data_IF_522343924762
#
_entry.id   IF_522343924762
#
_cell.length_a   1.000
_cell.length_b   1.000
_cell.length_c   1.000
_cell.angle_alpha   90.00
_cell.angle_beta   90.00
_cell.angle_gamma   90.00
#
_symmetry.space_group_name_H-M   'P 1'
#
loop_
_entity.id
_entity.type
_entity.pdbx_description
1 polymer ?
#
# COMPACT_ATOMS: atom_id res chain seq x y z
N UNK A 1 38.21 1.89 -22.39
CA UNK A 1 37.81 2.28 -21.68
C UNK A 1 36.62 1.70 -21.24
N UNK A 2 36.32 1.21 -20.16
CA UNK A 2 35.53 0.73 -19.84
C UNK A 2 34.52 1.22 -19.25
N UNK A 3 33.49 1.77 -19.61
CA UNK A 3 32.52 2.35 -19.37
C UNK A 3 31.61 1.17 -18.72
N UNK A 4 31.53 1.59 -17.44
CA UNK A 4 30.75 0.60 -16.62
C UNK A 4 29.17 1.08 -16.80
N UNK A 5 28.82 0.14 -17.70
CA UNK A 5 27.04 0.40 -17.52
C UNK A 5 26.32 0.77 -15.99
N UNK A 6 26.37 1.57 -15.39
CA UNK A 6 25.73 1.70 -14.84
C UNK A 6 24.35 1.16 -15.04
N UNK A 7 23.91 0.14 -14.32
CA UNK A 7 22.50 -0.58 -14.09
C UNK A 7 21.72 0.40 -13.57
N UNK A 8 21.64 1.45 -14.02
CA UNK A 8 20.51 2.58 -13.39
C UNK A 8 19.05 2.04 -14.19
N UNK A 9 18.65 0.83 -12.89
CA UNK A 9 16.88 0.64 -13.04
C UNK A 9 16.25 1.89 -12.94
N UNK A 10 15.45 2.80 -13.90
CA UNK A 10 14.96 4.01 -14.11
C UNK A 10 14.08 3.90 -12.14
N UNK A 11 14.26 4.84 -11.59
CA UNK A 11 13.73 4.85 -10.45
C UNK A 11 12.40 5.23 -10.27
N UNK A 12 11.32 4.28 -10.03
CA UNK A 12 9.99 4.44 -9.98
C UNK A 12 9.18 5.29 -9.45
N UNK A 13 8.27 5.92 -10.10
CA UNK A 13 7.41 6.78 -10.10
C UNK A 13 6.84 6.72 -8.24
N UNK A 14 6.70 5.55 -7.75
CA UNK A 14 6.37 5.34 -6.79
C UNK A 14 7.48 5.37 -5.57
N UNK A 15 8.82 5.40 -6.03
CA UNK A 15 9.97 5.52 -5.40
C UNK A 15 10.01 7.23 -4.62
N UNK A 16 10.40 7.95 -6.04
CA UNK A 16 10.26 9.44 -5.96
C UNK A 16 9.23 10.14 -5.05
N UNK A 17 7.90 9.72 -5.67
CA UNK A 17 6.57 9.86 -4.85
C UNK A 17 6.50 10.29 -3.44
N UNK A 18 7.02 8.75 -3.34
CA UNK A 18 7.08 8.34 -1.40
C UNK A 18 8.20 9.36 -1.08
N UNK A 19 9.24 9.58 -1.43
CA UNK A 19 10.30 10.42 -1.11
C UNK A 19 9.93 11.32 -0.49
N UNK A 20 9.34 12.32 -1.73
CA UNK A 20 8.78 13.54 -1.67
C UNK A 20 6.92 14.05 -0.79
N UNK A 21 6.53 13.10 -0.32
CA UNK A 21 5.18 12.67 0.40
C UNK A 21 5.71 11.64 1.07
N UNK A 22 6.15 11.70 1.81
CA UNK A 22 6.34 10.72 2.99
C UNK A 22 5.72 10.43 3.93
N UNK A 23 5.26 8.71 3.91
CA UNK A 23 4.40 8.22 4.78
C UNK A 23 5.10 7.84 5.76
N UNK A 24 4.70 8.29 7.45
CA UNK A 24 5.11 7.80 7.96
C UNK A 24 4.74 6.31 8.75
N UNK A 25 6.19 5.56 8.48
CA UNK A 25 6.22 3.73 8.28
C UNK A 25 5.75 3.87 9.70
N UNK A 26 4.17 2.29 10.06
CA UNK A 26 3.78 2.20 10.82
C UNK A 26 3.10 1.05 10.80
N UNK A 27 2.65 0.13 11.43
CA UNK A 27 1.77 -0.80 11.30
C UNK A 27 0.05 -0.84 11.72
N UNK A 28 -0.63 -1.23 10.19
CA UNK A 28 -1.89 -1.28 10.78
C UNK A 28 -2.14 -2.96 10.54
N UNK A 29 -3.70 -3.54 10.76
CA UNK A 29 -4.45 -4.45 10.62
C UNK A 29 -5.72 -4.35 10.12
N UNK A 30 -5.48 -5.44 9.08
CA UNK A 30 -6.90 -6.08 8.37
C UNK A 30 -7.04 -7.19 9.23
N UNK A 31 -8.47 -6.99 9.62
CA UNK A 31 -8.95 -8.22 9.97
C UNK A 31 -10.24 -8.96 8.96
N UNK A 32 -10.09 -10.28 8.73
CA UNK A 32 -10.64 -10.80 7.34
C UNK A 32 -11.03 -12.25 7.75
N UNK A 33 -12.20 -12.52 8.15
CA UNK A 33 -12.18 -14.03 8.36
C UNK A 33 -12.00 -14.92 9.59
N UNK A 34 -11.85 -13.94 10.47
CA UNK A 34 -11.01 -14.68 11.79
C UNK A 34 -9.74 -14.85 11.66
N UNK A 35 -9.23 -14.02 10.80
CA UNK A 35 -8.12 -13.87 10.60
C UNK A 35 -7.32 -12.58 10.77
N UNK A 36 -5.87 -12.21 11.40
CA UNK A 36 -5.39 -11.10 11.10
C UNK A 36 -4.03 -11.08 10.40
N UNK A 37 -4.37 -9.72 9.27
CA UNK A 37 -3.25 -9.41 8.67
C UNK A 37 -2.46 -8.12 9.18
N UNK A 38 -1.40 -7.99 9.46
CA UNK A 38 -0.86 -7.34 9.77
C UNK A 38 0.48 -6.55 8.68
N UNK A 39 0.52 -5.32 8.44
CA UNK A 39 1.02 -4.89 7.21
C UNK A 39 1.84 -3.59 7.64
N UNK A 40 2.97 -2.96 7.34
CA UNK A 40 3.56 -1.84 7.43
C UNK A 40 3.50 -0.89 5.95
N UNK A 41 3.26 -0.19 6.09
CA UNK A 41 3.30 0.83 5.05
C UNK A 41 4.38 1.12 3.66
N UNK A 42 5.17 0.73 4.11
CA UNK A 42 6.29 0.10 3.39
C UNK A 42 6.27 -0.91 2.55
N UNK A 43 5.85 -1.94 3.56
CA UNK A 43 5.52 -3.08 2.46
C UNK A 43 4.10 -3.19 1.59
N UNK A 44 2.98 -2.10 1.81
CA UNK A 44 2.31 -2.05 0.58
C UNK A 44 2.80 -1.04 -0.33
N UNK A 45 3.80 -0.28 -0.20
CA UNK A 45 4.56 0.43 -1.33
C UNK A 45 5.08 -0.31 -2.28
N UNK A 46 6.06 -1.90 -1.43
CA UNK A 46 6.85 -2.59 -2.42
C UNK A 46 5.67 -3.58 -3.05
N UNK A 47 4.72 -3.35 -2.20
CA UNK A 47 3.25 -4.77 -2.95
C UNK A 47 2.57 -3.58 -4.29
N UNK A 48 3.07 -2.54 -4.71
CA UNK A 48 2.28 -1.79 -6.00
C UNK A 48 3.24 -1.96 -6.72
N UNK A 49 4.69 -1.84 -6.44
CA UNK A 49 6.13 -2.33 -7.34
C UNK A 49 6.12 -3.63 -7.93
N UNK A 50 5.46 -4.69 -7.69
CA UNK A 50 4.67 -5.71 -8.10
C UNK A 50 3.84 -6.30 -8.25
N UNK A 51 2.94 -4.86 -8.48
CA UNK A 51 1.46 -5.19 -9.14
C UNK A 51 1.87 -5.07 -11.26
N UNK A 52 0.29 -5.48 -11.74
CA UNK A 52 0.84 -5.42 -12.98
C UNK A 52 0.77 -3.91 -13.81
N UNK A 53 1.20 -3.86 -14.90
CA UNK A 53 1.36 -2.03 -15.49
C UNK A 53 0.50 -1.53 -15.52
N UNK A 54 -0.87 -2.66 -15.81
CA UNK A 54 -2.47 -2.10 -15.49
C UNK A 54 -3.00 -1.29 -14.38
N UNK A 55 -2.48 -2.19 -13.20
CA UNK A 55 -2.81 -1.83 -11.58
C UNK A 55 -1.73 -0.46 -11.27
N UNK A 56 -0.46 -0.26 -11.39
CA UNK A 56 0.58 0.49 -11.33
C UNK A 56 -0.42 1.80 -11.66
N UNK A 57 -0.42 1.93 -13.06
CA UNK A 57 -1.31 2.90 -13.80
C UNK A 57 -1.98 3.94 -13.26
N UNK A 58 -3.45 2.44 -13.13
CA UNK A 58 -4.26 3.16 -12.02
C UNK A 58 -3.83 3.69 -10.76
N UNK A 59 -2.93 2.74 -10.06
CA UNK A 59 -2.75 3.14 -8.62
C UNK A 59 -1.92 4.61 -8.62
N UNK A 60 -1.25 4.77 -9.78
CA UNK A 60 -0.82 6.15 -9.95
C UNK A 60 -1.18 7.17 -10.07
N UNK A 61 -2.06 7.35 -11.18
CA UNK A 61 -3.36 8.18 -11.10
C UNK A 61 -3.89 8.37 -9.65
N UNK A 62 -4.43 7.68 -8.89
CA UNK A 62 -5.05 7.59 -7.66
C UNK A 62 -4.30 8.44 -6.46
N UNK A 63 -3.00 8.30 -6.76
CA UNK A 63 -1.94 8.87 -6.10
C UNK A 63 -2.14 10.23 -6.12
N UNK A 64 -1.95 10.82 -6.99
CA UNK A 64 -1.94 11.79 -7.81
C UNK A 64 -2.87 12.81 -7.42
N UNK A 65 -4.18 11.97 -7.42
CA UNK A 65 -5.44 12.88 -6.89
C UNK A 65 -6.22 12.60 -5.45
N UNK A 66 -4.72 12.04 -4.54
CA UNK A 66 -5.17 11.67 -3.14
C UNK A 66 -3.85 13.37 -2.76
N UNK A 67 -3.13 13.01 -3.41
CA UNK A 67 -2.15 13.95 -3.17
C UNK A 67 -2.35 15.75 -3.73
N UNK A 68 -3.63 15.55 -4.93
CA UNK A 68 -4.00 17.11 -5.37
C UNK A 68 -4.90 17.65 -4.25
N UNK A 69 -5.76 16.83 -3.40
CA UNK A 69 -6.58 16.58 -2.61
C UNK A 69 -6.12 16.87 -1.37
N UNK A 70 -4.99 17.02 -0.94
CA UNK A 70 -4.36 17.32 0.80
C UNK A 70 -5.09 15.85 1.28
N UNK A 71 -5.42 14.59 0.51
CA UNK A 71 -5.70 13.60 1.54
C UNK A 71 -4.41 12.65 2.19
N UNK A 72 -4.94 11.91 3.21
CA UNK A 72 -3.69 11.03 3.73
C UNK A 72 -3.65 9.88 3.12
N UNK A 73 -2.57 9.44 2.56
CA UNK A 73 -2.35 8.29 1.82
C UNK A 73 -1.93 7.38 2.28
N UNK A 74 -2.47 7.42 3.71
CA UNK A 74 -1.91 6.12 4.55
C UNK A 74 -3.45 5.58 4.08
N UNK A 75 -4.09 6.65 4.39
CA UNK A 75 -5.86 5.73 4.10
C UNK A 75 -5.88 4.70 2.75
N UNK A 76 -5.26 5.25 1.59
CA UNK A 76 -5.10 4.78 0.07
C UNK A 76 -3.97 3.71 0.26
N UNK A 77 -3.02 3.61 1.11
CA UNK A 77 -2.33 2.76 1.70
C UNK A 77 -3.44 1.54 2.27
N UNK A 78 -3.76 1.60 3.04
CA UNK A 78 -4.66 0.79 4.00
C UNK A 78 -5.33 0.31 2.79
N UNK A 79 -6.36 0.82 2.03
CA UNK A 79 -6.91 0.05 1.16
C UNK A 79 -6.81 -0.56 -0.08
N UNK A 80 -5.54 -0.01 -0.36
CA UNK A 80 -4.96 -1.30 -1.37
C UNK A 80 -4.89 -2.71 -0.40
N UNK A 81 -3.95 -2.41 0.27
CA UNK A 81 -3.97 -3.82 1.22
C UNK A 81 -4.99 -4.74 1.67
N UNK A 82 -6.46 -3.95 2.11
CA UNK A 82 -7.89 -4.60 2.04
C UNK A 82 -8.31 -5.12 0.84
N UNK A 83 -7.85 -4.25 -0.15
CA UNK A 83 -8.61 -5.36 -1.71
C UNK A 83 -7.47 -6.32 -2.05
N UNK A 84 -6.33 -6.40 -1.57
CA UNK A 84 -5.03 -7.45 -1.93
C UNK A 84 -5.87 -8.05 -0.87
N UNK A 85 -6.33 -7.94 0.17
CA UNK A 85 -6.88 -9.28 1.25
C UNK A 85 -7.89 -9.72 0.70
N UNK A 86 -9.11 -9.11 0.44
CA UNK A 86 -9.65 -9.76 -0.24
C UNK A 86 -9.82 -9.88 -1.28
N UNK A 87 -9.08 -9.71 -2.32
CA UNK A 87 -8.84 -10.87 -3.52
C UNK A 87 -8.43 -12.30 -3.23
N UNK A 88 -7.52 -12.29 -1.99
CA UNK A 88 -6.29 -13.37 -1.42
C UNK A 88 -7.67 -14.23 -1.10
N UNK A 89 -8.38 -13.74 -0.41
CA UNK A 89 -9.51 -14.97 0.98
C UNK A 89 -10.64 -15.25 -0.27
N UNK A 90 -10.63 -14.51 -1.59
CA UNK A 90 -11.46 -15.03 -2.31
C UNK A 90 -13.00 -14.74 -2.37
N UNK A 91 -13.55 -14.62 -3.78
CA UNK A 91 -14.80 -13.96 -4.70
C UNK A 91 -15.97 -14.22 -4.17
N UNK A 92 -16.46 -15.28 -2.94
CA UNK A 92 -17.25 -15.64 -3.18
C UNK A 92 -18.33 -15.46 -1.75
N UNK A 93 -17.78 -14.38 -1.06
CA UNK A 93 -18.86 -13.84 0.26
C UNK A 93 -18.35 -12.42 -0.02
N UNK A 94 -19.55 -11.28 0.15
CA UNK A 94 -19.57 -10.61 0.64
C UNK A 94 -18.82 -10.25 2.12
N UNK A 95 -17.52 -9.80 1.85
CA UNK A 95 -16.65 -9.66 3.45
C UNK A 95 -15.96 -8.40 3.50
N UNK A 96 -16.52 -8.23 5.14
CA UNK A 96 -15.91 -6.91 5.53
C UNK A 96 -14.50 -7.30 5.83
N UNK A 97 -13.55 -6.03 5.07
CA UNK A 97 -12.54 -6.32 5.96
C UNK A 97 -12.81 -4.76 7.01
N UNK A 98 -11.96 -4.97 8.35
CA UNK A 98 -11.72 -4.05 9.09
C UNK A 98 -10.40 -3.64 9.43
N UNK A 99 -9.87 -2.01 9.25
CA UNK A 99 -9.02 -1.74 9.73
C UNK A 99 -8.60 -1.10 11.06
N UNK A 100 -7.71 -2.03 11.36
CA UNK A 100 -7.42 -1.81 12.87
C UNK A 100 -6.03 -0.74 13.47
N UNK A 101 -5.85 0.50 13.50
CA UNK A 101 -4.77 1.01 13.38
C UNK A 101 -3.95 0.45 14.46
N UNK A 102 -2.67 0.23 14.57
CA UNK A 102 -1.51 -0.54 15.79
C UNK A 102 -2.25 0.04 17.60
N UNK A 103 -2.40 1.20 17.25
CA UNK A 103 -2.79 1.92 18.77
C UNK A 103 -3.85 1.96 19.58
N UNK A 104 -5.31 1.48 18.50
CA UNK A 104 -6.41 0.88 18.95
C UNK A 104 -6.42 -0.04 19.60
N UNK A 105 -5.36 -1.25 19.28
CA UNK A 105 -5.66 -2.37 19.64
C UNK A 105 -4.57 -2.72 21.23
N UNK A 106 -3.77 -2.09 21.93
CA UNK A 106 -3.32 -1.42 22.82
C UNK A 106 -4.49 -1.47 23.98
N UNK A 107 -5.94 -0.47 23.82
CA UNK A 107 -7.22 -0.25 24.59
C UNK A 107 -8.01 -1.78 24.82
N UNK A 108 -7.71 -2.71 24.20
CA UNK A 108 -8.59 -3.83 24.28
C UNK A 108 -7.95 -4.96 25.37
N UNK A 109 -7.12 -4.42 26.33
CA UNK A 109 -6.35 -5.49 27.20
C UNK A 109 -7.57 -4.94 28.91
#
# INVERSE_FOLDING_TARGET
MNVAKENKNPVSFFDIFFENHPVKNDVFVIEANDRYFFFEYNTVIDMIKKFSPKQQEYIRRQLQLYNNLNQDLTIYLMQIASDYIRRLIGKHKKMECKILLSHTIINRN
#
